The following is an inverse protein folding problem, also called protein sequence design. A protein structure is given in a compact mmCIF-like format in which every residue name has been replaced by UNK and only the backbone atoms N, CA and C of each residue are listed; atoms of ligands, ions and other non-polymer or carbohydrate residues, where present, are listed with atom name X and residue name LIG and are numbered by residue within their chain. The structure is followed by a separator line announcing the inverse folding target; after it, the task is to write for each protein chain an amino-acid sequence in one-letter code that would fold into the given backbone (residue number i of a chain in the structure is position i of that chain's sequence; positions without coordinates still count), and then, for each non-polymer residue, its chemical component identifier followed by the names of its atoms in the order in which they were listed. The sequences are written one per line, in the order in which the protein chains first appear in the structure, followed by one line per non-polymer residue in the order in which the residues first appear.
data_IF_839224992480
#
_entry.id   IF_839224992480
#
_cell.length_a   1.000
_cell.length_b   1.000
_cell.length_c   1.000
_cell.angle_alpha   90.00
_cell.angle_beta   90.00
_cell.angle_gamma   90.00
#
_symmetry.space_group_name_H-M   'P 1'
#
loop_
_entity.id
_entity.type
_entity.pdbx_description
1 polymer ?
#
# COMPACT_ATOMS: atom_id res chain seq x y z
N UNK A 1 -2.85 1.52 -4.78
CA UNK A 1 -2.67 2.90 -5.73
C UNK A 1 -2.22 2.24 -7.11
N UNK A 2 -2.11 3.23 -8.25
CA UNK A 2 -1.82 2.86 -9.74
C UNK A 2 -0.55 2.08 -10.02
N UNK A 3 0.34 2.48 -8.96
CA UNK A 3 1.65 2.11 -9.00
C UNK A 3 1.93 0.42 -8.18
N UNK A 4 1.22 0.31 -6.94
CA UNK A 4 0.82 -1.29 -6.71
C UNK A 4 0.74 -2.14 -8.19
N UNK A 5 -0.44 -1.90 -8.67
CA UNK A 5 -1.37 -2.38 -10.02
C UNK A 5 -0.04 -2.39 -10.85
N UNK A 6 0.89 -1.81 -11.15
CA UNK A 6 1.80 -2.05 -12.47
C UNK A 6 2.46 -2.79 -11.96
N UNK A 7 3.17 -2.63 -10.77
CA UNK A 7 4.56 -3.11 -10.18
C UNK A 7 3.81 -4.56 -9.88
N UNK A 8 2.56 -4.95 -9.64
CA UNK A 8 1.56 -6.43 -9.19
C UNK A 8 2.08 -7.16 -10.87
N UNK A 9 1.57 -6.38 -11.70
CA UNK A 9 1.23 -6.60 -13.43
C UNK A 9 2.71 -7.03 -13.93
N UNK A 10 3.69 -6.14 -13.53
CA UNK A 10 5.22 -6.43 -13.88
C UNK A 10 5.51 -7.68 -13.32
N UNK A 11 5.29 -7.91 -12.08
CA UNK A 11 6.30 -8.96 -11.35
C UNK A 11 5.56 -10.55 -12.06
N UNK A 12 3.89 -10.54 -12.36
CA UNK A 12 3.62 -11.21 -13.02
C UNK A 12 4.09 -11.70 -14.62
N UNK A 13 4.25 -10.55 -15.27
CA UNK A 13 5.15 -10.56 -16.55
C UNK A 13 6.10 -11.47 -16.47
N UNK A 14 7.02 -10.76 -15.22
CA UNK A 14 8.15 -11.21 -15.23
C UNK A 14 8.20 -12.45 -14.42
N UNK A 15 7.78 -13.05 -14.39
CA UNK A 15 7.32 -14.96 -13.63
C UNK A 15 7.07 -15.70 -15.14
N UNK A 16 6.11 -14.89 -15.51
CA UNK A 16 5.87 -15.70 -17.17
C UNK A 16 7.44 -15.73 -17.92
N UNK A 17 7.98 -14.53 -18.07
CA UNK A 17 9.33 -14.09 -19.27
C UNK A 17 10.00 -15.85 -18.25
N UNK A 18 10.17 -15.83 -17.01
CA UNK A 18 11.09 -16.79 -16.35
C UNK A 18 10.40 -18.23 -16.70
N UNK A 19 9.51 -18.15 -17.05
CA UNK A 19 8.58 -19.69 -17.22
C UNK A 19 8.88 -20.31 -18.81
N UNK A 20 9.30 -19.22 -19.04
CA UNK A 20 9.79 -19.69 -20.75
C UNK A 20 8.72 -18.43 -21.91
N UNK A 21 7.60 -17.89 -21.08
CA UNK A 21 6.83 -17.15 -22.06
C UNK A 21 7.36 -16.17 -22.78
N UNK A 22 7.18 -15.91 -24.11
CA UNK A 22 7.53 -14.07 -24.81
C UNK A 22 6.02 -14.28 -25.57
N UNK A 23 5.99 -13.15 -25.75
CA UNK A 23 5.27 -12.28 -26.82
C UNK A 23 4.72 -12.66 -27.96
N UNK A 24 3.71 -13.14 -28.52
CA UNK A 24 3.45 -13.84 -29.81
C UNK A 24 3.79 -15.08 -29.71
N UNK A 25 3.79 -15.92 -28.58
CA UNK A 25 3.18 -17.07 -27.94
C UNK A 25 1.94 -17.00 -27.53
N UNK A 26 1.38 -18.72 -27.59
CA UNK A 26 0.26 -18.83 -26.92
C UNK A 26 0.02 -18.76 -25.57
N UNK A 27 -1.02 -18.30 -25.00
CA UNK A 27 -1.34 -17.96 -23.57
C UNK A 27 -0.37 -18.82 -22.80
N UNK A 28 0.13 -19.08 -21.83
CA UNK A 28 0.61 -19.94 -20.86
C UNK A 28 -0.28 -20.34 -20.20
N UNK A 29 -0.48 -21.94 -19.94
CA UNK A 29 -1.84 -22.29 -19.24
C UNK A 29 -1.24 -23.60 -18.19
N UNK A 30 -1.62 -23.92 -17.36
CA UNK A 30 -0.87 -24.95 -16.09
C UNK A 30 0.18 -24.26 -15.18
N UNK A 31 0.93 -24.79 -14.85
CA UNK A 31 2.05 -24.61 -13.69
C UNK A 31 2.66 -23.18 -13.60
N UNK A 32 2.94 -22.76 -14.89
CA UNK A 32 3.45 -21.52 -15.31
C UNK A 32 2.34 -20.53 -15.00
N UNK A 33 1.39 -20.68 -15.49
CA UNK A 33 0.28 -19.57 -15.02
C UNK A 33 -0.19 -19.40 -13.68
N UNK A 34 -0.14 -20.61 -13.09
CA UNK A 34 -0.06 -20.64 -11.39
C UNK A 34 1.01 -20.21 -10.49
N UNK A 35 1.81 -20.46 -11.23
CA UNK A 35 3.15 -20.04 -10.29
C UNK A 35 3.10 -18.12 -10.57
N UNK A 36 2.96 -17.82 -12.27
CA UNK A 36 2.67 -16.75 -11.87
C UNK A 36 1.62 -15.93 -11.24
N UNK A 37 0.02 -16.16 -11.03
CA UNK A 37 -0.67 -16.07 -10.48
C UNK A 37 -0.40 -16.13 -8.69
N UNK A 38 0.58 -17.03 -8.62
CA UNK A 38 1.18 -16.89 -6.89
C UNK A 38 2.15 -15.76 -6.92
N UNK A 39 3.29 -15.52 -7.76
CA UNK A 39 4.10 -14.08 -7.75
C UNK A 39 3.04 -12.78 -7.69
N UNK A 40 1.98 -12.58 -8.54
CA UNK A 40 0.99 -11.98 -7.92
C UNK A 40 0.56 -11.47 -6.83
N UNK A 41 -0.23 -12.30 -6.29
CA UNK A 41 -0.68 -12.46 -5.03
C UNK A 41 0.11 -12.36 -3.96
N UNK A 42 1.24 -13.12 -3.72
CA UNK A 42 2.24 -12.70 -2.90
C UNK A 42 2.87 -11.44 -2.98
N UNK A 43 3.26 -10.61 -4.22
CA UNK A 43 3.96 -9.02 -4.04
C UNK A 43 2.37 -8.47 -3.96
N UNK A 44 0.91 -8.54 -3.75
CA UNK A 44 -0.42 -7.58 -2.86
C UNK A 44 -0.39 -8.37 -1.57
N UNK A 45 0.02 -9.01 -1.31
CA UNK A 45 -0.22 -9.28 0.28
C UNK A 45 1.54 -8.84 0.98
N UNK A 46 2.44 -8.84 0.26
CA UNK A 46 3.80 -7.62 0.59
C UNK A 46 3.45 -6.56 0.35
N UNK A 47 2.77 -6.07 -0.75
CA UNK A 47 2.89 -4.41 -0.42
C UNK A 47 1.58 -3.92 0.23
N UNK A 48 0.85 -4.32 0.46
CA UNK A 48 -0.04 -4.16 1.60
C UNK A 48 0.26 -4.44 2.85
N UNK A 49 0.99 -4.91 2.89
CA UNK A 49 1.89 -5.16 4.40
C UNK A 49 2.66 -3.87 4.21
N UNK A 50 3.45 -3.47 3.59
CA UNK A 50 4.13 -2.44 3.28
C UNK A 50 3.17 -1.07 3.64
N UNK A 51 2.15 -1.12 2.93
CA UNK A 51 1.24 0.17 2.90
C UNK A 51 0.70 0.56 4.19
N UNK A 52 0.53 -0.67 4.98
CA UNK A 52 -0.32 -0.61 6.60
C UNK A 52 1.22 0.13 6.89
N UNK A 53 2.20 0.01 7.08
CA UNK A 53 3.30 0.82 7.66
C UNK A 53 3.30 2.08 7.32
N UNK A 54 3.07 2.65 6.32
CA UNK A 54 3.61 3.69 4.82
C UNK A 54 2.38 4.63 5.42
N UNK A 55 0.80 4.16 5.65
CA UNK A 55 -0.32 4.65 6.15
C UNK A 55 -0.21 5.35 8.11
N UNK A 56 0.46 4.94 8.61
CA UNK A 56 0.96 5.04 10.00
C UNK A 56 1.37 6.53 10.07
N UNK A 57 1.83 6.77 9.33
CA UNK A 57 2.60 8.53 9.41
C UNK A 57 2.22 9.45 7.84
N UNK A 58 1.25 10.39 8.22
CA UNK A 58 1.46 11.15 7.23
C UNK A 58 2.54 12.76 6.92
N UNK A 59 3.31 12.02 8.23
CA UNK A 59 4.22 12.96 8.46
C UNK A 59 5.98 12.87 8.32
N UNK A 60 5.70 11.66 8.67
CA UNK A 60 7.20 10.77 8.93
C UNK A 60 7.20 9.98 7.63
N UNK A 61 8.81 9.71 7.47
CA UNK A 61 9.20 8.69 6.33
C UNK A 61 9.16 7.15 7.26
N UNK A 62 8.60 6.13 6.97
CA UNK A 62 8.73 4.83 7.64
C UNK A 62 9.84 4.06 7.88
N UNK A 63 11.07 5.09 7.43
CA UNK A 63 12.20 5.30 7.53
C UNK A 63 12.71 5.53 9.53
N UNK A 64 12.06 6.70 9.74
CA UNK A 64 12.39 7.50 10.85
C UNK A 64 11.24 7.01 12.07
N UNK A 65 10.52 6.18 12.01
CA UNK A 65 9.21 5.28 12.70
C UNK A 65 9.97 4.17 13.57
N UNK A 66 9.94 4.56 15.23
CA UNK A 66 10.18 3.77 15.92
C UNK A 66 9.17 2.08 15.92
N UNK A 67 9.66 1.18 15.76
CA UNK A 67 8.88 -0.10 15.19
C UNK A 67 8.59 -0.07 16.54
N UNK A 68 8.98 -0.21 17.77
CA UNK A 68 8.80 -0.58 19.23
C UNK A 68 6.95 -0.02 19.60
N UNK A 69 6.89 1.48 19.24
CA UNK A 69 5.63 1.66 19.89
C UNK A 69 4.24 1.46 19.13
N UNK A 70 4.36 0.07 18.49
CA UNK A 70 2.90 -0.66 18.26
C UNK A 70 2.99 -2.09 18.03
N UNK A 71 3.45 -3.12 18.55
CA UNK A 71 3.04 -4.12 18.57
C UNK A 71 2.11 -5.10 18.14
N UNK A 72 0.97 -4.13 18.23
CA UNK A 72 -0.39 -5.11 17.43
C UNK A 72 -0.12 -4.45 15.87
N UNK A 73 0.19 -3.67 15.40
CA UNK A 73 0.32 -3.48 14.17
C UNK A 73 1.13 -4.46 13.34
N UNK A 74 2.76 -4.73 14.04
CA UNK A 74 3.65 -5.86 14.12
C UNK A 74 2.77 -6.89 13.73
N UNK A 75 1.76 -7.77 14.78
CA UNK A 75 1.48 -8.55 14.83
C UNK A 75 0.26 -8.87 14.02
N UNK A 76 -0.29 -8.08 13.61
CA UNK A 76 -1.92 -8.01 12.12
C UNK A 76 -0.45 -8.01 11.10
N UNK A 77 0.43 -7.37 10.81
CA UNK A 77 0.81 -7.61 9.57
C UNK A 77 1.99 -8.78 9.28
N UNK A 78 2.33 -9.44 10.15
CA UNK A 78 2.87 -10.17 10.33
C UNK A 78 1.83 -11.49 10.22
N UNK A 79 0.73 -11.81 10.71
CA UNK A 79 -0.93 -12.38 10.77
C UNK A 79 -1.08 -12.42 9.21
N UNK A 80 -1.36 -11.49 8.82
CA UNK A 80 -1.79 -11.22 7.45
C UNK A 80 -0.77 -11.83 6.33
N UNK A 81 1.04 -11.78 6.30
CA UNK A 81 1.30 -12.45 5.67
C UNK A 81 1.93 -14.14 6.16
N UNK A 82 1.60 -14.00 7.13
CA UNK A 82 1.58 -15.93 7.64
C UNK A 82 0.32 -16.48 6.94
N UNK A 83 -1.04 -16.15 6.54
CA UNK A 83 -2.14 -16.31 6.36
C UNK A 83 -2.16 -16.00 4.75
N UNK A 84 -1.31 -15.15 4.11
CA UNK A 84 -1.23 -15.39 2.89
C UNK A 84 -0.16 -16.56 2.46
N UNK A 85 0.95 -16.71 3.04
CA UNK A 85 1.66 -17.53 2.68
C UNK A 85 1.26 -19.15 2.76
N UNK A 86 0.66 -19.16 4.07
CA UNK A 86 -0.29 -20.23 3.95
C UNK A 86 -1.10 -20.63 2.70
N UNK A 87 -2.37 -19.54 2.43
CA UNK A 87 -2.61 -19.66 1.36
C UNK A 87 -2.09 -20.15 0.05
N UNK A 88 -0.57 -19.81 -0.27
CA UNK A 88 0.26 -20.58 -1.35
C UNK A 88 0.63 -22.18 -1.16
N UNK A 89 1.00 -22.27 -0.07
CA UNK A 89 1.81 -23.40 0.49
C UNK A 89 0.75 -24.93 0.87
N UNK A 90 -0.58 -24.23 1.07
CA UNK A 90 -1.84 -24.98 1.15
C UNK A 90 -2.24 -26.06 0.10
N UNK A 91 -1.90 -27.41 -0.15
CA UNK A 91 -2.75 -27.30 -2.02
C UNK A 91 -4.14 -27.08 -2.39
N UNK A 92 -4.84 -27.83 -1.09
CA UNK A 92 -6.11 -27.41 -1.11
C UNK A 92 -6.33 -25.97 -1.57
N UNK A 93 -6.24 -24.89 -0.83
CA UNK A 93 -6.22 -23.60 -0.94
C UNK A 93 -5.79 -23.00 -2.11
N UNK A 94 -4.29 -23.05 -2.64
CA UNK A 94 -3.91 -22.67 -3.37
C UNK A 94 -4.17 -23.29 -5.09
N UNK A 95 -4.69 -24.77 -4.96
CA UNK A 95 -5.68 -25.29 -6.40
C UNK A 95 -7.21 -24.64 -6.41
N UNK A 96 -7.66 -24.04 -5.24
CA UNK A 96 -9.01 -23.40 -5.29
C UNK A 96 -8.62 -21.92 -5.89
N UNK A 97 -7.93 -21.36 -5.33
CA UNK A 97 -7.29 -20.19 -5.73
C UNK A 97 -6.62 -19.98 -7.13
N UNK A 98 -6.59 -20.85 -8.10
CA UNK A 98 -5.69 -20.97 -9.17
C UNK A 98 -4.24 -20.66 -8.85
N UNK A 99 -3.54 -20.63 -7.78
CA UNK A 99 -2.23 -20.46 -7.77
C UNK A 99 -1.06 -21.42 -7.46
N UNK A 100 0.04 -21.18 -7.64
CA UNK A 100 1.48 -21.94 -7.19
C UNK A 100 2.04 -21.02 -6.27
N UNK A 101 2.76 -21.46 -5.57
CA UNK A 101 4.26 -21.43 -4.85
C UNK A 101 5.53 -20.58 -6.42
N UNK A 102 5.37 -19.43 -6.31
CA UNK A 102 6.23 -18.23 -7.18
C UNK A 102 7.73 -19.26 -7.41
N UNK A 103 7.99 -18.82 -8.61
CA UNK A 103 9.42 -19.20 -9.15
C UNK A 103 10.69 -18.32 -7.85
N UNK A 104 11.78 -19.35 -7.52
CA UNK A 104 12.89 -18.24 -6.49
C UNK A 104 13.68 -17.14 -7.22
N UNK A 105 13.95 -17.00 -8.37
CA UNK A 105 14.32 -15.93 -9.14
C UNK A 105 13.26 -14.98 -9.06
N UNK A 106 12.10 -15.16 -8.92
CA UNK A 106 10.90 -13.80 -8.55
C UNK A 106 11.06 -13.40 -7.27
N UNK A 107 11.28 -13.86 -6.20
CA UNK A 107 11.63 -13.61 -5.06
C UNK A 107 11.95 -12.75 -4.59
N UNK A 108 13.53 -11.93 -5.07
CA UNK A 108 13.85 -11.09 -4.85
C UNK A 108 13.03 -9.61 -5.48
N UNK A 109 12.11 -9.70 -6.62
CA UNK A 109 11.71 -8.69 -7.50
C UNK A 109 10.66 -8.30 -6.32
N UNK A 110 9.85 -8.96 -5.75
CA UNK A 110 9.10 -8.94 -4.59
C UNK A 110 9.45 -8.27 -3.56
N UNK A 111 10.22 -8.85 -3.25
CA UNK A 111 11.10 -8.13 -2.12
C UNK A 111 11.47 -6.85 -2.53
N UNK A 112 12.09 -6.49 -3.37
CA UNK A 112 12.26 -5.26 -3.91
C UNK A 112 11.33 -3.95 -4.68
N UNK A 113 10.03 -4.59 -4.61
CA UNK A 113 8.85 -3.82 -4.65
C UNK A 113 8.71 -2.83 -3.63
N UNK A 114 9.08 -3.55 -2.09
CA UNK A 114 8.58 -2.75 -0.96
C UNK A 114 9.62 -1.27 -0.69
N UNK A 115 10.59 -1.26 -1.21
CA UNK A 115 11.47 -0.14 -1.08
C UNK A 115 11.25 0.47 -2.56
N UNK A 116 10.53 -0.09 -3.11
CA UNK A 116 9.99 0.74 -4.51
C UNK A 116 8.93 1.61 -4.44
N UNK A 117 8.42 0.84 -3.56
CA UNK A 117 6.41 1.43 -3.31
C UNK A 117 6.46 2.40 -1.98
N UNK A 118 7.83 2.63 -0.88
CA UNK A 118 8.27 3.47 0.06
C UNK A 118 8.86 4.66 -0.90
N UNK A 119 9.64 4.14 -1.75
CA UNK A 119 9.98 5.41 -3.08
C UNK A 119 9.18 6.32 -3.48
N UNK A 120 8.57 5.60 -3.66
CA UNK A 120 7.11 6.46 -5.03
C UNK A 120 6.28 7.27 -4.34
N UNK A 121 6.02 6.76 -2.63
CA UNK A 121 5.34 7.22 -1.82
C UNK A 121 5.74 8.70 -0.92
N UNK A 122 7.35 8.84 -0.56
CA UNK A 122 8.34 9.58 -0.60
C UNK A 122 8.02 10.89 -1.41
N UNK A 123 8.77 10.23 -2.40
CA UNK A 123 8.68 11.28 -3.73
C UNK A 123 7.37 12.14 -3.93
N UNK A 124 6.36 10.97 -4.42
CA UNK A 124 5.03 12.02 -3.85
C UNK A 124 4.82 12.70 -3.40
N UNK A 125 4.71 12.91 -1.55
CA UNK A 125 4.79 13.68 -0.57
C UNK A 125 5.80 15.22 -0.36
N UNK A 126 6.72 14.49 -1.71
CA UNK A 126 8.01 15.73 -1.78
C UNK A 126 7.35 16.85 -2.88
N UNK A 127 6.71 15.96 -3.83
CA UNK A 127 6.41 16.98 -5.14
C UNK A 127 4.96 17.33 -4.93
N UNK A 128 4.25 16.80 -3.80
CA UNK A 128 2.69 17.39 -3.72
C UNK A 128 3.07 19.01 -2.69
N UNK A 129 2.97 20.31 -3.53
CA UNK A 129 3.00 21.64 -2.91
C UNK A 129 2.19 21.67 -1.57
N UNK A 130 2.81 21.82 -0.85
CA UNK A 130 1.56 22.31 0.36
C UNK A 130 0.88 23.09 0.21
N UNK A 131 -0.52 22.89 -0.22
CA UNK A 131 -1.53 23.79 -0.33
C UNK A 131 -1.33 24.76 1.22
N UNK A 132 -0.36 26.20 1.24
CA UNK A 132 -0.68 26.73 2.52
C UNK A 132 -1.81 27.46 2.49
N UNK A 133 -2.71 26.73 3.48
CA UNK A 133 -4.04 26.82 3.76
C UNK A 133 -4.08 28.54 3.91
N UNK A 134 -5.18 29.12 2.50
CA UNK A 134 -5.94 29.78 2.74
C UNK A 134 -6.55 29.69 3.96
N UNK A 135 -6.24 30.67 4.83
CA UNK A 135 -6.84 30.76 6.08
C UNK A 135 -8.24 30.99 5.85
N UNK A 136 -9.13 30.60 5.93
CA UNK A 136 -10.76 31.25 6.03
C UNK A 136 -10.81 31.10 7.58
N UNK A 137 -10.63 32.12 7.87
CA UNK A 137 -10.75 33.33 8.92
C UNK A 137 -12.15 33.63 8.94
N UNK A 138 -12.75 32.32 9.74
CA UNK A 138 -14.25 32.44 9.81
C UNK A 138 -13.88 32.47 11.17
N UNK A 139 -14.11 33.93 11.72
CA UNK A 139 -14.27 33.98 13.44
C UNK A 139 -15.13 33.03 14.44
N UNK A 140 -14.56 32.69 15.02
CA UNK A 140 -16.05 31.41 15.90
C UNK A 140 -16.81 32.14 16.01
N UNK A 141 -18.01 31.27 16.64
CA UNK A 141 -19.07 31.67 16.58
C UNK A 141 -19.38 32.89 17.88
N UNK A 142 -18.79 32.51 18.40
CA UNK A 142 -19.04 33.34 20.45
C UNK A 142 -18.48 34.59 19.97
N UNK A 143 -17.51 34.91 19.13
CA UNK A 143 -17.05 36.28 18.81
C UNK A 143 -18.34 37.59 17.83
N UNK A 144 -19.41 36.54 17.49
CA UNK A 144 -20.21 37.42 17.10
C UNK A 144 -21.32 37.87 17.72
N UNK A 145 -21.56 36.57 18.45
CA UNK A 145 -22.58 37.47 20.37
C UNK A 145 -21.98 38.07 20.68
N UNK A 146 -20.88 38.21 21.02
CA UNK A 146 -20.31 39.17 21.96
C UNK A 146 -20.27 40.62 21.38
N UNK A 147 -20.10 40.84 19.90
CA UNK A 147 -20.31 42.14 19.33
C UNK A 147 -22.07 42.70 19.20
N UNK A 148 -23.12 42.15 19.02
CA UNK A 148 -24.16 42.26 18.70
C UNK A 148 -24.77 42.47 20.03
N UNK A 149 -24.35 41.64 21.67
CA UNK A 149 -25.01 42.45 22.68
C UNK A 149 -24.39 44.03 23.78
N UNK A 150 -23.19 44.25 23.25
CA UNK A 150 -23.30 46.11 23.09
C UNK A 150 -23.14 46.69 22.47
N UNK A 151 -24.53 46.91 21.62
CA UNK A 151 -25.13 47.70 20.42
C UNK A 151 -26.22 48.59 21.42
N UNK A 152 -26.68 48.21 23.09
CA UNK A 152 -27.97 48.97 23.13
C UNK A 152 -27.90 50.30 23.57
N UNK A 153 -27.94 51.08 22.60
CA UNK A 153 -28.28 52.92 22.94
C UNK A 153 -28.50 52.73 24.62
N UNK A 154 -28.14 53.51 25.54
CA UNK A 154 -28.35 53.85 26.93
C UNK A 154 -29.20 55.52 26.17
N UNK A 155 -31.05 55.85 26.13
CA UNK A 155 -31.62 56.55 26.03
C UNK A 155 -31.90 56.73 27.59
N UNK A 156 -31.62 57.72 28.49
CA UNK A 156 -31.81 58.47 29.54
C UNK A 156 -32.38 59.67 29.19
#
# INVERSE_FOLDING_TARGET
GPAEAVTELLIFVAALFWAGWRPGLQWPTGEALLAASGAAFLTVVVMQCANAFACRSTHLSVWRLRWDGNRFLVGAVASALAFGVACLVAPPIAGLLGQAWPPAEVLPLIALSVPLLWGVDALWKRLRPRDSGSGSSHPPPQQARRAATHGEPQEG
#
